data_IF_055933742220
#
_entry.id   IF_055933742220
#
_cell.length_a   1.000
_cell.length_b   1.000
_cell.length_c   1.000
_cell.angle_alpha   90.00
_cell.angle_beta   90.00
_cell.angle_gamma   90.00
#
_symmetry.space_group_name_H-M   'P 1'
#
loop_
_entity.id
_entity.type
_entity.pdbx_description
1 polymer ?
#
# COMPACT_ATOMS: atom_id res chain seq x y z
N UNK A 1 -8.38 4.63 48.12
CA UNK A 1 -9.45 4.32 48.75
C UNK A 1 -10.79 4.72 49.31
N UNK A 2 -11.68 4.71 48.34
CA UNK A 2 -13.01 5.98 49.19
C UNK A 2 -13.50 5.62 50.12
N UNK A 3 -13.71 6.29 50.92
CA UNK A 3 -14.70 5.70 51.98
C UNK A 3 -16.14 5.85 51.93
N UNK A 4 -16.96 4.77 52.42
CA UNK A 4 -18.25 4.64 52.12
C UNK A 4 -18.70 5.25 52.89
N UNK A 5 -20.47 5.83 52.74
CA UNK A 5 -20.94 6.74 53.47
C UNK A 5 -21.49 5.69 54.48
N UNK A 6 -21.44 6.83 55.90
CA UNK A 6 -22.20 6.01 57.05
C UNK A 6 -23.33 5.91 57.33
N UNK A 7 -24.08 5.04 57.75
CA UNK A 7 -25.55 4.65 57.86
C UNK A 7 -25.87 6.19 58.68
N UNK A 8 -27.39 6.69 58.80
CA UNK A 8 -27.68 8.03 59.05
C UNK A 8 -27.16 9.03 58.66
N UNK A 9 -26.09 8.89 58.12
CA UNK A 9 -25.65 10.37 57.59
C UNK A 9 -26.05 10.80 56.08
N UNK A 10 -26.69 12.23 56.09
CA UNK A 10 -27.55 11.89 54.43
C UNK A 10 -26.23 12.61 53.65
N UNK A 11 -26.41 12.47 52.29
CA UNK A 11 -25.57 12.07 51.10
C UNK A 11 -24.93 13.57 50.82
N UNK A 12 -25.79 14.55 51.30
CA UNK A 12 -25.19 16.20 50.85
C UNK A 12 -23.68 16.10 52.02
N UNK A 13 -24.45 15.58 53.33
CA UNK A 13 -23.37 16.28 54.56
C UNK A 13 -21.83 15.27 54.85
N UNK A 14 -22.38 13.93 54.16
CA UNK A 14 -21.22 12.96 53.43
C UNK A 14 -20.08 13.40 52.47
N UNK A 15 -20.49 14.01 51.47
CA UNK A 15 -20.04 14.47 50.52
C UNK A 15 -19.12 16.18 51.08
N UNK A 16 -20.00 16.68 51.48
CA UNK A 16 -19.24 18.30 52.19
C UNK A 16 -17.96 17.82 53.44
N UNK A 17 -18.02 16.71 53.45
CA UNK A 17 -17.27 16.30 55.29
C UNK A 17 -15.76 15.76 54.02
N UNK A 18 -16.08 15.16 53.01
CA UNK A 18 -15.11 14.79 52.57
C UNK A 18 -14.10 15.80 51.86
N UNK A 19 -15.29 16.90 50.98
CA UNK A 19 -14.44 18.33 50.61
C UNK A 19 -13.74 18.76 51.40
N UNK A 20 -14.43 19.11 52.22
CA UNK A 20 -13.50 19.93 53.92
C UNK A 20 -12.31 19.17 54.29
N UNK A 21 -12.58 18.26 54.43
CA UNK A 21 -11.21 17.17 54.60
C UNK A 21 -10.00 17.35 53.34
N UNK A 22 -10.31 17.03 52.34
CA UNK A 22 -9.64 16.72 50.96
C UNK A 22 -9.32 18.36 50.66
N UNK A 23 -9.85 19.65 51.09
CA UNK A 23 -9.17 20.65 51.14
C UNK A 23 -8.45 21.35 52.14
N UNK A 24 -8.47 20.49 53.13
CA UNK A 24 -7.51 20.50 54.53
C UNK A 24 -5.97 20.03 54.46
N UNK A 25 -6.32 18.89 53.50
CA UNK A 25 -4.91 18.18 53.37
C UNK A 25 -4.49 19.27 51.61
N UNK A 26 -5.10 19.99 51.26
CA UNK A 26 -3.96 20.66 50.00
C UNK A 26 -4.51 19.55 48.88
N UNK A 27 -5.51 18.88 48.90
CA UNK A 27 -5.60 18.13 47.51
C UNK A 27 -6.04 18.62 46.31
N UNK A 28 -6.45 20.21 46.81
CA UNK A 28 -7.17 20.92 45.30
C UNK A 28 -5.79 22.32 45.20
N UNK A 29 -4.40 22.39 46.42
CA UNK A 29 -3.99 23.32 45.84
C UNK A 29 -2.49 22.85 44.74
N UNK A 30 -2.79 21.46 43.93
CA UNK A 30 -1.61 21.97 42.84
C UNK A 30 -2.58 21.22 41.84
N UNK A 31 -3.78 21.27 41.49
CA UNK A 31 -4.37 20.96 40.35
C UNK A 31 -3.52 21.01 38.83
N UNK A 32 -3.50 20.31 38.16
CA UNK A 32 -2.78 20.54 36.62
C UNK A 32 -3.86 21.97 36.42
N UNK A 33 -2.98 22.73 35.79
CA UNK A 33 -3.67 24.41 35.23
C UNK A 33 -4.64 25.32 36.35
N UNK A 34 -3.82 24.98 37.44
CA UNK A 34 -4.46 26.24 38.45
C UNK A 34 -3.53 27.61 38.29
N UNK A 35 -4.24 28.64 38.22
CA UNK A 35 -3.34 29.74 37.48
C UNK A 35 -3.12 29.84 36.33
N UNK A 36 -3.31 29.02 35.66
CA UNK A 36 -2.83 28.79 34.37
C UNK A 36 -3.70 29.22 33.41
N UNK A 37 -3.95 29.86 32.35
CA UNK A 37 -4.98 30.14 31.42
C UNK A 37 -5.41 28.49 30.63
N UNK A 38 -6.53 28.92 30.32
CA UNK A 38 -7.13 27.53 29.71
C UNK A 38 -6.01 27.00 28.62
N UNK A 39 -5.58 25.78 28.41
CA UNK A 39 -5.23 25.45 27.28
C UNK A 39 -6.28 26.03 26.07
N UNK A 40 -4.93 25.74 25.03
CA UNK A 40 -5.72 26.33 22.78
C UNK A 40 -6.45 24.88 23.31
N UNK A 41 -7.96 25.30 22.50
CA UNK A 41 -8.85 24.19 21.94
C UNK A 41 -10.13 23.73 22.87
N UNK A 42 -9.44 24.64 24.16
CA UNK A 42 -10.57 24.49 25.78
C UNK A 42 -11.99 25.88 25.35
N UNK A 43 -12.00 26.43 24.59
CA UNK A 43 -12.33 27.72 24.24
C UNK A 43 -13.41 28.14 22.94
N UNK A 44 -13.96 26.69 23.04
CA UNK A 44 -14.84 26.69 22.22
C UNK A 44 -16.23 27.79 22.62
N UNK A 45 -16.12 28.40 21.47
CA UNK A 45 -17.54 29.87 21.86
C UNK A 45 -18.83 29.04 22.24
N UNK A 46 -18.73 28.23 21.88
CA UNK A 46 -20.26 27.23 22.25
C UNK A 46 -19.74 26.08 23.22
N UNK A 47 -20.79 26.59 24.96
CA UNK A 47 -20.73 25.40 25.45
C UNK A 47 -21.01 23.99 24.80
N UNK A 48 -20.40 23.07 24.94
CA UNK A 48 -20.93 21.72 25.01
C UNK A 48 -21.08 21.02 25.87
N UNK A 49 -22.13 20.23 26.60
CA UNK A 49 -22.29 19.63 27.43
C UNK A 49 -21.40 18.15 27.37
N UNK A 50 -20.86 17.88 26.44
CA UNK A 50 -20.32 16.69 26.44
C UNK A 50 -18.54 16.62 25.88
N UNK A 51 -18.49 17.44 26.30
CA UNK A 51 -16.72 17.97 26.67
C UNK A 51 -15.93 17.53 26.80
N UNK A 52 -16.22 17.04 29.11
CA UNK A 52 -15.80 15.88 29.44
C UNK A 52 -15.38 14.83 28.85
N UNK A 53 -17.06 13.94 28.29
CA UNK A 53 -16.84 13.04 27.82
C UNK A 53 -15.75 13.00 26.22
N UNK A 54 -15.72 14.28 25.51
CA UNK A 54 -15.20 13.98 24.28
C UNK A 54 -13.39 14.50 23.94
N UNK A 55 -13.61 14.93 25.76
CA UNK A 55 -11.76 14.90 25.95
C UNK A 55 -11.25 13.65 26.94
N UNK A 56 -12.20 12.99 27.41
CA UNK A 56 -11.67 11.76 28.00
C UNK A 56 -11.80 10.43 26.74
N UNK A 57 -12.56 10.61 25.52
CA UNK A 57 -12.34 9.41 24.78
C UNK A 57 -11.23 9.92 23.52
N UNK A 58 -10.70 11.04 23.39
CA UNK A 58 -9.58 11.70 23.10
C UNK A 58 -8.39 11.39 23.69
N UNK A 59 -8.11 11.28 24.96
CA UNK A 59 -7.08 10.84 25.89
C UNK A 59 -6.96 9.57 25.71
N UNK A 60 -8.40 8.77 25.99
CA UNK A 60 -8.03 7.06 25.92
C UNK A 60 -8.24 6.77 24.17
N UNK A 61 -7.81 7.65 23.49
CA UNK A 61 -7.68 7.50 22.16
C UNK A 61 -8.88 6.58 21.20
N UNK A 62 -10.14 6.75 21.93
CA UNK A 62 -11.53 6.34 21.42
C UNK A 62 -12.11 7.47 20.71
N UNK A 63 -12.64 6.88 19.31
CA UNK A 63 -12.92 7.76 18.27
C UNK A 63 -14.37 6.85 18.24
N UNK A 64 -15.69 7.74 18.04
CA UNK A 64 -16.85 7.25 17.90
C UNK A 64 -16.68 7.47 15.97
N UNK A 65 -16.31 6.73 15.38
CA UNK A 65 -17.02 7.29 13.71
C UNK A 65 -17.75 6.85 13.10
N UNK A 66 -18.98 7.77 12.32
CA UNK A 66 -19.82 7.36 12.05
C UNK A 66 -20.56 6.25 11.37
N UNK A 67 -21.03 5.24 11.27
CA UNK A 67 -21.09 4.28 10.50
C UNK A 67 -20.78 4.37 9.12
N UNK A 68 -21.23 5.45 8.50
CA UNK A 68 -21.20 6.14 7.00
C UNK A 68 -19.48 6.00 6.72
N UNK A 69 -18.97 6.75 7.86
CA UNK A 69 -17.45 7.09 7.60
C UNK A 69 -16.67 5.36 7.98
N UNK A 70 -16.95 4.67 8.71
CA UNK A 70 -16.45 3.57 9.46
C UNK A 70 -17.04 2.54 7.80
N UNK A 71 -17.47 2.12 7.20
CA UNK A 71 -17.92 1.55 6.00
C UNK A 71 -16.95 2.06 4.91
N UNK A 72 -16.78 3.59 5.24
CA UNK A 72 -15.62 3.60 4.03
C UNK A 72 -14.26 3.28 4.17
N UNK A 73 -13.94 3.70 5.06
CA UNK A 73 -12.98 2.79 6.05
C UNK A 73 -12.15 1.47 5.50
N UNK A 74 -13.56 0.65 6.05
CA UNK A 74 -13.32 -0.14 5.37
C UNK A 74 -12.91 -0.95 4.50
N UNK A 75 -14.31 -0.17 3.43
CA UNK A 75 -13.52 -0.12 1.87
C UNK A 75 -12.25 0.25 1.59
N UNK A 76 -12.23 1.40 1.99
CA UNK A 76 -10.04 1.35 1.43
C UNK A 76 -8.85 0.48 2.18
N UNK A 77 -9.50 0.08 3.83
CA UNK A 77 -8.58 -1.25 3.95
C UNK A 77 -9.10 -2.55 3.54
N UNK A 78 -10.10 -2.41 2.48
CA UNK A 78 -9.95 -3.97 1.94
C UNK A 78 -9.93 -3.78 0.45
N UNK A 79 -10.09 -2.58 0.35
CA UNK A 79 -9.01 -2.79 -1.24
C UNK A 79 -7.82 -2.77 -1.23
N UNK A 80 -7.07 -2.05 -0.25
CA UNK A 80 -5.41 -1.91 -0.15
C UNK A 80 -5.07 -3.16 0.59
N UNK A 81 -5.85 -4.46 1.32
CA UNK A 81 -5.69 -6.03 1.23
C UNK A 81 -5.46 -6.82 0.07
N UNK A 82 -6.26 -6.31 -0.82
CA UNK A 82 -6.82 -7.06 -1.90
C UNK A 82 -5.18 -7.60 -2.79
N UNK A 83 -4.42 -6.66 -2.93
CA UNK A 83 -3.18 -7.41 -3.77
C UNK A 83 -2.58 -8.31 -3.10
N UNK A 84 -2.81 -8.57 -1.75
CA UNK A 84 -1.64 -9.62 -0.64
C UNK A 84 -2.81 -10.69 -0.89
N UNK A 85 -4.07 -11.07 -1.22
CA UNK A 85 -4.95 -11.83 -1.15
C UNK A 85 -4.34 -13.28 -1.86
N UNK A 86 -4.44 -14.15 -1.96
CA UNK A 86 -3.68 -15.42 -2.75
C UNK A 86 -4.87 -16.04 -3.38
N UNK A 87 -6.18 -15.84 -3.14
CA UNK A 87 -7.25 -16.37 -3.60
C UNK A 87 -8.05 -15.81 -4.01
N UNK A 88 -8.73 -16.15 -5.12
CA UNK A 88 -10.07 -15.14 -6.07
C UNK A 88 -10.93 -15.26 -5.72
N UNK A 89 -11.49 -16.75 -5.13
CA UNK A 89 -12.58 -17.05 -4.07
C UNK A 89 -13.10 -16.20 -3.18
N UNK A 90 -11.57 -15.65 -2.03
CA UNK A 90 -11.44 -15.17 -1.41
C UNK A 90 -11.78 -13.54 -1.48
N UNK A 91 -11.36 -13.18 -2.86
CA UNK A 91 -11.04 -11.57 -3.15
C UNK A 91 -12.79 -11.59 -3.05
N UNK A 92 -13.84 -12.36 -4.41
CA UNK A 92 -14.83 -12.50 -4.81
C UNK A 92 -15.71 -12.31 -3.28
N UNK A 93 -15.62 -13.24 -2.05
CA UNK A 93 -16.23 -13.08 -1.19
C UNK A 93 -16.08 -12.14 -0.14
N UNK A 94 -15.47 -11.35 -0.18
CA UNK A 94 -14.99 -10.34 0.72
C UNK A 94 -15.52 -8.96 -0.24
N UNK A 95 -15.06 -9.23 -1.45
CA UNK A 95 -15.77 -7.47 -2.03
C UNK A 95 -17.12 -8.28 -2.41
N UNK A 96 -17.78 -9.12 -2.01
CA UNK A 96 -19.40 -9.94 -2.23
C UNK A 96 -20.51 -9.08 -0.90
N UNK A 97 -19.19 -9.66 0.25
CA UNK A 97 -19.83 -9.28 1.53
C UNK A 97 -19.72 -7.55 1.88
N UNK A 98 -18.51 -6.83 1.33
CA UNK A 98 -18.56 -5.37 1.04
C UNK A 98 -20.41 -4.94 0.65
N UNK A 99 -20.25 -5.19 -0.76
CA UNK A 99 -21.40 -5.04 -1.47
C UNK A 99 -22.63 -4.92 -0.61
N UNK A 100 -22.83 -6.23 0.17
CA UNK A 100 -23.93 -6.55 0.94
C UNK A 100 -23.87 -5.19 1.91
N UNK A 101 -23.51 -4.96 2.41
CA UNK A 101 -22.91 -3.90 3.68
C UNK A 101 -23.19 -2.29 3.27
N UNK A 102 -22.56 -2.02 2.09
CA UNK A 102 -23.34 -1.01 1.29
C UNK A 102 -24.41 -0.79 1.13
N UNK A 103 -24.87 -2.15 0.37
CA UNK A 103 -26.33 -2.14 0.18
C UNK A 103 -27.44 -2.14 1.28
N UNK A 104 -27.08 -2.36 1.83
CA UNK A 104 -27.82 -2.69 3.26
C UNK A 104 -27.80 -0.78 4.07
N UNK A 105 -26.79 -0.51 4.38
CA UNK A 105 -26.38 1.01 4.47
C UNK A 105 -27.10 2.20 4.22
N UNK A 106 -27.33 1.67 2.24
CA UNK A 106 -27.79 2.50 1.45
C UNK A 106 -29.95 2.51 1.39
N UNK A 107 -30.03 1.34 2.20
CA UNK A 107 -31.70 0.82 1.95
C UNK A 107 -31.86 1.69 3.43
N UNK A 108 -30.92 1.80 4.62
CA UNK A 108 -31.10 1.94 5.80
C UNK A 108 -30.17 3.11 6.28
N UNK A 109 -30.01 4.05 5.39
CA UNK A 109 -29.06 5.38 5.97
C UNK A 109 -29.33 5.61 7.41
N UNK A 110 -28.16 5.32 7.83
CA UNK A 110 -27.91 6.08 9.77
C UNK A 110 -27.91 7.23 9.69
N UNK A 111 -28.44 7.70 10.48
CA UNK A 111 -27.82 9.17 10.93
C UNK A 111 -26.58 9.48 10.71
N UNK A 112 -25.71 10.46 9.98
CA UNK A 112 -24.64 10.96 10.09
C UNK A 112 -24.46 11.32 8.71
N UNK A 113 -23.35 11.57 8.27
CA UNK A 113 -22.63 11.98 6.39
C UNK A 113 -23.34 11.15 5.88
N UNK A 114 -23.46 11.33 4.27
CA UNK A 114 -24.07 10.49 3.81
C UNK A 114 -22.87 9.59 3.05
N UNK A 115 -23.23 8.19 2.66
CA UNK A 115 -21.77 7.29 2.24
C UNK A 115 -20.92 7.57 1.22
N UNK A 116 -22.04 8.05 0.17
CA UNK A 116 -20.85 8.42 -1.22
C UNK A 116 -20.09 7.33 -1.67
N UNK A 117 -20.92 5.97 -1.33
CA UNK A 117 -20.12 4.91 -2.03
C UNK A 117 -21.20 4.60 -2.67
N UNK A 118 -20.66 3.34 -3.93
CA UNK A 118 -22.03 2.70 -4.88
C UNK A 118 -21.51 1.10 -4.67
N UNK A 119 -22.06 0.37 -5.07
CA UNK A 119 -21.51 -0.83 -4.74
C UNK A 119 -20.83 -1.35 -6.05
N UNK A 120 -19.45 -2.22 -6.16
CA UNK A 120 -18.39 -2.31 -6.73
C UNK A 120 -19.25 -3.70 -7.64
N UNK A 121 -18.71 -3.74 -8.98
CA UNK A 121 -18.54 -4.73 -10.04
C UNK A 121 -17.25 -5.49 -9.40
N UNK A 122 -17.77 -6.83 -8.94
CA UNK A 122 -17.08 -7.63 -8.55
C UNK A 122 -16.12 -8.25 -9.58
N UNK A 123 -16.66 -8.35 -10.48
CA UNK A 123 -15.82 -9.26 -11.70
C UNK A 123 -14.75 -8.49 -12.47
N UNK A 124 -15.08 -7.05 -12.59
CA UNK A 124 -14.17 -6.07 -12.69
C UNK A 124 -13.23 -6.11 -11.74
N UNK A 125 -13.18 -5.82 -10.57
CA UNK A 125 -12.63 -5.50 -9.25
C UNK A 125 -11.49 -7.17 -9.29
N UNK A 126 -12.00 -8.26 -9.67
CA UNK A 126 -10.96 -9.35 -9.53
C UNK A 126 -10.46 -9.26 -10.61
N UNK A 127 -10.67 -8.86 -12.40
CA UNK A 127 -9.62 -8.81 -13.50
C UNK A 127 -9.11 -7.80 -12.70
N UNK A 128 -9.01 -6.69 -12.31
CA UNK A 128 -8.04 -5.29 -12.09
C UNK A 128 -7.14 -6.26 -11.11
N UNK A 129 -8.02 -6.84 -9.64
CA UNK A 129 -7.02 -7.72 -9.07
C UNK A 129 -5.85 -8.77 -9.18
N UNK A 130 -6.29 -9.69 -10.66
CA UNK A 130 -5.38 -10.96 -11.41
C UNK A 130 -4.58 -9.61 -12.15
N UNK A 131 -4.69 -8.97 -13.18
CA UNK A 131 -3.84 -7.67 -14.07
C UNK A 131 -2.27 -7.23 -12.87
N UNK A 132 -2.79 -6.97 -11.93
CA UNK A 132 -2.11 -6.85 -10.62
C UNK A 132 -1.14 -7.18 -10.09
N UNK A 133 -1.56 -8.64 -9.49
CA UNK A 133 -1.33 -9.64 -9.65
C UNK A 133 0.02 -10.59 -10.49
N UNK A 134 -0.72 -10.84 -11.59
CA UNK A 134 0.04 -11.73 -12.42
C UNK A 134 1.35 -10.25 -12.76
N UNK A 135 1.53 -9.29 -12.70
CA UNK A 135 2.10 -8.67 -13.13
C UNK A 135 1.85 -7.67 -14.68
N UNK A 136 2.36 -6.72 -14.91
CA UNK A 136 2.02 -5.76 -16.36
C UNK A 136 2.64 -6.80 -17.65
N UNK A 137 2.24 -7.58 -18.40
CA UNK A 137 3.12 -8.08 -19.43
C UNK A 137 3.53 -6.76 -20.44
N UNK A 138 4.93 -6.83 -20.55
CA UNK A 138 5.72 -5.48 -21.03
C UNK A 138 5.39 -6.26 -22.99
N UNK A 139 5.68 -5.41 -23.63
CA UNK A 139 5.35 -5.38 -25.32
C UNK A 139 6.30 -5.93 -25.90
N UNK A 140 7.42 -7.01 -25.38
CA UNK A 140 8.59 -6.98 -25.60
C UNK A 140 8.33 -8.62 -26.00
N UNK A 141 7.51 -9.29 -25.39
CA UNK A 141 7.06 -10.65 -25.63
C UNK A 141 6.94 -11.41 -27.05
N UNK A 142 8.37 -12.37 -27.56
CA UNK A 142 8.15 -12.58 -29.04
C UNK A 142 9.59 -12.11 -29.36
N UNK A 143 9.87 -10.99 -28.94
CA UNK A 143 10.71 -9.64 -29.41
C UNK A 143 12.66 -10.79 -29.28
N UNK A 144 13.05 -10.98 -30.18
CA UNK A 144 14.42 -11.38 -30.13
C UNK A 144 15.76 -10.04 -29.62
N UNK A 145 16.41 -10.93 -28.73
CA UNK A 145 17.62 -9.96 -28.22
C UNK A 145 18.44 -10.09 -29.07
N UNK A 146 18.58 -8.79 -29.92
CA UNK A 146 19.81 -8.69 -31.33
C UNK A 146 20.77 -7.75 -30.60
N UNK A 147 21.17 -6.62 -29.72
CA UNK A 147 22.29 -6.69 -29.60
C UNK A 147 22.33 -6.47 -27.68
N UNK A 148 23.01 -6.89 -27.15
CA UNK A 148 23.32 -6.55 -25.28
C UNK A 148 24.81 -5.52 -25.46
N UNK A 149 24.23 -4.41 -25.42
CA UNK A 149 24.98 -3.44 -24.72
C UNK A 149 25.42 -3.19 -23.44
N UNK A 150 26.88 -2.88 -22.80
CA UNK A 150 27.38 -3.23 -21.48
C UNK A 150 27.79 -1.94 -21.39
N UNK A 151 27.46 -0.74 -20.76
CA UNK A 151 27.87 0.75 -20.12
C UNK A 151 27.52 0.25 -18.64
N UNK A 152 27.53 1.50 -17.79
CA UNK A 152 26.79 1.56 -16.01
C UNK A 152 25.57 0.82 -16.31
N UNK A 153 25.00 0.44 -17.48
CA UNK A 153 23.63 -0.30 -17.21
C UNK A 153 23.64 -1.54 -18.36
N UNK A 154 22.69 -2.15 -18.24
CA UNK A 154 22.82 -3.51 -19.26
C UNK A 154 21.62 -3.39 -20.11
N UNK A 155 21.97 -3.00 -21.63
CA UNK A 155 20.83 -2.61 -21.91
C UNK A 155 20.63 -3.42 -23.38
N UNK A 156 19.86 -4.07 -23.52
CA UNK A 156 19.16 -5.10 -24.76
C UNK A 156 18.32 -4.33 -25.33
N UNK A 157 18.55 -4.55 -27.09
CA UNK A 157 17.97 -3.97 -28.39
C UNK A 157 16.87 -5.04 -28.61
N UNK A 158 15.85 -5.20 -28.36
CA UNK A 158 14.77 -6.14 -28.97
C UNK A 158 14.01 -5.77 -30.19
N UNK A 159 13.76 -6.84 -31.17
CA UNK A 159 13.24 -6.81 -32.20
C UNK A 159 13.00 -8.26 -33.03
N UNK A 160 12.45 -8.11 -34.00
CA UNK A 160 11.84 -8.84 -34.85
C UNK A 160 12.94 -9.74 -35.45
N UNK A 161 13.27 -11.44 -35.61
CA UNK A 161 14.50 -11.81 -35.95
C UNK A 161 14.73 -11.81 -37.95
N UNK A 162 13.56 -11.26 -38.29
CA UNK A 162 13.61 -10.89 -39.93
C UNK A 162 13.88 -9.56 -40.33
N UNK A 163 14.44 -8.79 -39.37
CA UNK A 163 14.87 -7.20 -39.32
C UNK A 163 16.03 -7.22 -40.15
N UNK A 164 16.47 -7.08 -41.58
CA UNK A 164 17.57 -7.12 -41.94
C UNK A 164 18.63 -6.04 -41.25
N UNK A 165 17.74 -4.84 -40.61
CA UNK A 165 18.91 -4.07 -40.53
C UNK A 165 19.31 -3.80 -38.86
N UNK A 166 20.34 -3.88 -38.47
CA UNK A 166 20.39 -3.62 -36.86
C UNK A 166 19.32 -2.18 -35.97
N UNK A 167 19.29 -1.52 -36.49
CA UNK A 167 18.83 -0.60 -36.53
C UNK A 167 16.77 -0.35 -36.43
N UNK A 168 16.31 -1.46 -36.78
CA UNK A 168 15.11 -1.67 -36.44
C UNK A 168 14.92 -2.78 -35.21
N UNK A 169 15.42 -1.75 -33.93
CA UNK A 169 14.80 -2.62 -32.99
C UNK A 169 13.48 -1.96 -32.63
N UNK A 170 12.46 -2.61 -31.73
CA UNK A 170 10.93 -2.51 -31.91
C UNK A 170 11.40 -1.90 -29.96
N UNK A 171 11.79 -2.49 -29.25
CA UNK A 171 12.06 -1.97 -27.78
C UNK A 171 13.56 -2.02 -27.49
N UNK A 172 14.30 -1.49 -26.44
CA UNK A 172 15.25 -1.22 -25.82
C UNK A 172 14.53 -1.46 -23.98
N UNK A 173 14.90 -2.25 -23.19
CA UNK A 173 15.08 -3.11 -22.10
C UNK A 173 16.13 -2.53 -21.25
N UNK A 174 16.15 -1.37 -20.86
CA UNK A 174 16.95 -1.12 -19.90
C UNK A 174 17.49 -1.39 -18.40
N UNK A 175 18.24 -2.46 -17.75
CA UNK A 175 18.70 -2.84 -16.52
C UNK A 175 19.78 -2.08 -16.12
N UNK A 176 18.99 -1.11 -14.77
CA UNK A 176 20.14 -0.18 -14.26
C UNK A 176 20.88 -0.83 -12.63
N UNK A 177 20.11 -1.75 -12.44
CA UNK A 177 20.01 -2.66 -10.84
C UNK A 177 21.12 -4.02 -10.74
N UNK A 178 21.02 -4.44 -9.59
CA UNK A 178 21.38 -5.72 -9.46
C UNK A 178 20.51 -6.27 -9.95
N UNK A 179 20.85 -7.67 -11.56
CA UNK A 179 19.83 -8.13 -11.72
C UNK A 179 20.36 -10.28 -10.97
N UNK A 180 19.41 -11.40 -11.53
CA UNK A 180 19.66 -12.37 -11.63
C UNK A 180 19.26 -13.51 -12.62
N UNK A 181 20.28 -14.07 -13.24
CA UNK A 181 20.16 -14.63 -14.49
C UNK A 181 20.62 -16.04 -13.87
N UNK A 182 19.05 -17.12 -14.26
CA UNK A 182 18.79 -18.54 -14.25
C UNK A 182 19.13 -18.99 -15.28
N UNK A 183 20.24 -19.57 -15.52
CA UNK A 183 19.95 -20.73 -16.89
C UNK A 183 19.21 -21.75 -16.71
N UNK A 184 18.89 -22.65 -17.82
CA UNK A 184 18.06 -23.80 -17.57
C UNK A 184 18.98 -24.88 -16.98
N UNK A 185 20.11 -24.99 -17.36
CA UNK A 185 21.19 -26.07 -16.78
C UNK A 185 22.17 -25.33 -16.21
N UNK A 186 22.50 -24.99 -14.73
CA UNK A 186 23.83 -24.51 -14.41
C UNK A 186 23.34 -23.19 -13.03
N UNK A 187 24.33 -22.95 -12.57
CA UNK A 187 23.95 -21.65 -11.77
C UNK A 187 23.62 -20.30 -11.80
N UNK A 188 22.93 -19.95 -10.79
CA UNK A 188 22.53 -18.45 -11.45
C UNK A 188 23.76 -17.78 -10.93
N UNK A 189 23.58 -16.79 -11.72
CA UNK A 189 24.83 -15.88 -11.46
C UNK A 189 24.07 -14.15 -11.65
N UNK A 190 24.11 -13.52 -10.71
CA UNK A 190 24.50 -12.04 -10.27
C UNK A 190 25.25 -11.08 -11.43
N UNK A 191 23.95 -10.47 -11.92
CA UNK A 191 24.40 -9.19 -12.86
C UNK A 191 24.43 -8.32 -11.69
N UNK A 192 25.69 -7.50 -11.90
CA UNK A 192 25.95 -5.86 -11.56
C UNK A 192 26.27 -4.88 -12.42
N UNK A 193 25.51 -4.22 -13.05
CA UNK A 193 25.58 -3.19 -14.33
C UNK A 193 26.39 -2.19 -13.53
N UNK A 194 26.31 -1.85 -12.92
CA UNK A 194 27.21 -0.39 -12.18
C UNK A 194 28.57 -0.69 -12.04
N UNK A 195 29.00 -2.46 -11.76
CA UNK A 195 30.21 -2.87 -11.50
C UNK A 195 30.68 -3.67 -12.72
N UNK A 196 29.75 -3.55 -13.85
CA UNK A 196 30.38 -3.92 -15.44
C UNK A 196 30.45 -5.85 -15.04
N UNK A 197 29.46 -6.63 -14.09
CA UNK A 197 29.41 -8.00 -13.77
C UNK A 197 28.35 -8.08 -14.52
N UNK A 198 28.41 -7.90 -16.06
CA UNK A 198 27.66 -8.66 -16.61
C UNK A 198 27.64 -9.74 -17.95
N UNK A 199 28.72 -9.94 -17.52
CA UNK A 199 29.55 -11.18 -18.77
C UNK A 199 27.87 -12.06 -19.49
N UNK A 200 27.55 -13.06 -18.03
CA UNK A 200 26.63 -14.24 -18.39
C UNK A 200 25.65 -13.33 -18.88
N UNK A 201 24.92 -12.08 -19.40
CA UNK A 201 23.99 -11.37 -20.09
C UNK A 201 24.45 -11.46 -21.63
N UNK A 202 25.98 -12.02 -21.90
CA UNK A 202 25.94 -11.78 -23.09
C UNK A 202 25.22 -13.17 -23.90
N UNK A 203 25.14 -14.32 -23.24
CA UNK A 203 24.43 -15.38 -23.36
C UNK A 203 22.94 -15.28 -24.25
N UNK A 204 22.18 -14.40 -23.88
CA UNK A 204 20.70 -13.76 -24.35
C UNK A 204 20.87 -13.66 -25.72
N UNK A 205 21.88 -13.00 -26.20
CA UNK A 205 22.13 -12.64 -27.69
C UNK A 205 21.63 -14.04 -28.41
N UNK A 206 20.69 -13.54 -29.33
CA UNK A 206 19.66 -14.32 -29.92
C UNK A 206 18.59 -15.28 -29.94
N UNK A 207 18.53 -14.72 -28.40
CA UNK A 207 17.21 -15.91 -27.34
C UNK A 207 15.78 -14.60 -27.44
N UNK A 208 14.61 -15.30 -27.89
CA UNK A 208 13.52 -14.87 -28.00
C UNK A 208 12.88 -15.09 -26.97
N UNK A 209 12.27 -13.10 -26.51
CA UNK A 209 11.88 -13.44 -24.87
C UNK A 209 10.52 -14.02 -25.25
N UNK A 210 9.92 -15.22 -24.02
CA UNK A 210 8.81 -15.75 -23.96
C UNK A 210 7.77 -15.49 -23.09
N UNK A 211 8.46 -14.54 -22.20
CA UNK A 211 7.53 -14.47 -21.25
C UNK A 211 8.48 -12.70 -20.61
N UNK A 212 7.71 -11.43 -20.25
CA UNK A 212 8.35 -10.54 -19.50
C UNK A 212 7.25 -9.70 -19.03
N UNK A 213 7.04 -9.78 -17.73
CA UNK A 213 6.66 -9.39 -16.66
C UNK A 213 7.23 -8.65 -15.89
N UNK A 214 6.08 -7.27 -15.78
CA UNK A 214 6.42 -6.02 -14.50
C UNK A 214 5.48 -6.09 -13.39
N UNK A 215 6.41 -6.85 -12.13
CA UNK A 215 5.10 -7.24 -10.99
C UNK A 215 4.96 -5.39 -10.21
N UNK A 216 4.12 -5.36 -9.83
CA UNK A 216 3.84 -3.91 -8.85
C UNK A 216 4.73 -3.86 -7.70
N UNK A 217 5.55 -4.44 -6.62
CA UNK A 217 6.60 -4.83 -6.37
C UNK A 217 7.84 -4.11 -6.91
N UNK A 218 7.90 -3.79 -8.28
CA UNK A 218 8.81 -3.24 -8.99
C UNK A 218 10.02 -4.62 -9.37
N UNK A 219 9.65 -5.67 -9.15
CA UNK A 219 10.45 -6.88 -9.72
C UNK A 219 9.91 -6.60 -11.51
N UNK A 220 10.94 -6.86 -12.19
CA UNK A 220 10.78 -7.30 -13.33
C UNK A 220 11.52 -9.00 -13.18
N UNK A 221 10.39 -9.31 -13.88
CA UNK A 221 10.92 -11.40 -14.63
C UNK A 221 11.03 -11.29 -15.99
N UNK A 222 12.22 -11.79 -16.92
CA UNK A 222 11.82 -12.49 -18.16
C UNK A 222 12.32 -13.85 -18.48
N UNK A 223 11.66 -14.38 -19.47
CA UNK A 223 12.02 -15.85 -19.78
C UNK A 223 12.27 -15.55 -21.45
N UNK A 224 13.32 -16.40 -21.61
CA UNK A 224 13.50 -16.45 -22.94
C UNK A 224 13.47 -18.12 -23.63
N UNK A 225 13.59 -18.27 -24.65
CA UNK A 225 12.95 -19.05 -25.17
C UNK A 225 14.38 -20.48 -25.42
N UNK A 226 15.85 -20.07 -24.51
CA UNK A 226 17.09 -21.21 -24.38
C UNK A 226 16.53 -21.77 -22.54
N UNK A 227 15.70 -20.91 -22.06
CA UNK A 227 15.24 -21.58 -20.83
C UNK A 227 15.68 -20.29 -20.01
N UNK A 228 16.82 -19.69 -19.71
CA UNK A 228 17.02 -18.26 -19.11
C UNK A 228 15.82 -17.78 -18.68
N UNK A 229 16.08 -17.21 -17.25
CA UNK A 229 15.26 -16.43 -16.64
C UNK A 229 16.36 -15.10 -16.00
N UNK A 230 15.62 -14.26 -16.79
CA UNK A 230 16.61 -12.91 -15.78
C UNK A 230 15.52 -12.31 -14.85
N UNK A 231 15.83 -11.78 -13.43
CA UNK A 231 14.71 -11.44 -12.22
C UNK A 231 15.55 -10.04 -12.14
N UNK A 232 15.15 -8.88 -12.21
CA UNK A 232 15.35 -8.05 -12.16
C UNK A 232 14.98 -7.26 -10.37
N UNK A 233 15.57 -7.25 -9.39
CA UNK A 233 14.50 -6.60 -8.22
C UNK A 233 14.49 -5.25 -8.24
N UNK A 234 13.58 -4.57 -7.53
CA UNK A 234 13.56 -3.29 -7.63
C UNK A 234 14.70 -2.58 -6.70
N UNK A 235 15.32 -1.18 -6.91
CA UNK A 235 16.43 -0.55 -6.39
C UNK A 235 16.04 0.62 -5.42
N UNK A 236 15.93 0.90 -4.39
CA UNK A 236 15.98 2.00 -3.21
C UNK A 236 16.47 2.95 -3.71
N UNK A 237 17.89 2.86 -4.14
CA UNK A 237 18.74 3.80 -4.55
C UNK A 237 18.61 4.74 -5.88
N UNK A 238 17.27 3.93 -6.69
CA UNK A 238 17.24 4.45 -8.13
C UNK A 238 15.90 4.96 -7.90
N UNK A 239 14.96 5.40 -7.14
CA UNK A 239 13.66 5.77 -7.19
C UNK A 239 13.16 4.21 -7.56
N UNK A 240 12.84 2.93 -7.67
CA UNK A 240 12.39 1.89 -7.59
C UNK A 240 12.29 1.61 -9.14
N UNK A 241 13.08 2.43 -10.27
CA UNK A 241 13.15 2.33 -11.70
C UNK A 241 14.71 1.52 -11.67
N UNK A 242 15.00 0.43 -11.48
CA UNK A 242 15.72 -0.36 -11.44
C UNK A 242 15.44 -1.24 -12.79
N UNK A 243 14.47 -0.74 -13.60
CA UNK A 243 14.36 -1.10 -15.51
C UNK A 243 13.83 -0.52 -16.46
N UNK A 244 13.31 0.01 -16.93
CA UNK A 244 12.58 0.32 -17.91
C UNK A 244 12.97 -0.37 -19.68
N UNK A 245 11.34 0.16 -20.44
CA UNK A 245 11.17 -0.54 -21.73
C UNK A 245 10.61 0.75 -22.52
N UNK A 246 11.35 1.04 -23.46
CA UNK A 246 11.33 2.45 -24.26
C UNK A 246 11.07 1.74 -25.97
N UNK A 247 10.25 2.22 -26.80
CA UNK A 247 10.61 2.25 -28.22
C UNK A 247 12.32 3.13 -28.68
N UNK A 248 12.71 2.85 -29.86
CA UNK A 248 14.53 3.58 -30.09
C UNK A 248 14.31 5.48 -29.68
N UNK A 249 12.63 5.76 -30.12
CA UNK A 249 12.59 7.16 -29.76
C UNK A 249 12.86 7.59 -28.32
N UNK A 250 13.00 6.46 -27.21
CA UNK A 250 13.31 6.64 -26.14
C UNK A 250 11.17 7.37 -25.63
N UNK A 251 10.45 6.45 -25.88
CA UNK A 251 9.00 6.84 -25.47
C UNK A 251 8.42 5.05 -24.71
N UNK A 252 8.29 5.43 -23.34
CA UNK A 252 8.30 4.69 -22.67
C UNK A 252 6.92 3.59 -23.05
N UNK A 253 7.35 2.07 -23.28
CA UNK A 253 6.65 1.07 -23.86
C UNK A 253 5.65 0.60 -22.26
N UNK A 254 4.58 1.15 -22.62
CA UNK A 254 3.58 0.59 -21.38
C UNK A 254 2.57 -0.05 -21.51
#
# INVERSE_FOLDING_TARGET
>A
MTERKPPGVSFESFVDKQIREAERRGDFSALPGAGKPFAPGDDSTTYDENWWIKRKMAREGLSVLPPSLALRKEVEDTFAALPRTASEHTVRRVLTELNDKIRDMMFKPPPGPPLGLKPYDVDEAVRQWRIDREGRRLPVTGLTVRQVRVDHRLTFLLGEAAADDAHDAEALLVVAATARLEGAEGPAATLVPGEQLVAPALALFGTVTTSAVARPDGHLVLEFSDGTRLTVAPDPGLDGRAWSVTDPRGNPLT
#
